data_IF_409849508959
#
_entry.id   IF_409849508959
#
_cell.length_a   1.000
_cell.length_b   1.000
_cell.length_c   1.000
_cell.angle_alpha   90.00
_cell.angle_beta   90.00
_cell.angle_gamma   90.00
#
_symmetry.space_group_name_H-M   'P 1'
#
loop_
_entity.id
_entity.type
_entity.pdbx_description
1 polymer ?
#
# COMPACT_ATOMS: atom_id res chain seq x y z
N UNK A 1 -15.62 -10.48 6.78
CA UNK A 1 -15.59 -11.10 5.11
C UNK A 1 -14.61 -12.68 5.77
N UNK A 2 -14.74 -13.71 5.25
CA UNK A 2 -14.17 -15.34 5.52
C UNK A 2 -13.85 -15.40 3.89
N UNK A 3 -12.46 -15.68 4.15
CA UNK A 3 -11.91 -16.58 2.62
C UNK A 3 -11.01 -17.37 2.27
N UNK A 4 -11.85 -18.15 2.14
CA UNK A 4 -11.21 -19.60 2.13
C UNK A 4 -10.42 -20.25 0.69
N UNK A 5 -9.10 -20.71 0.54
CA UNK A 5 -8.23 -21.24 -0.55
C UNK A 5 -7.67 -22.43 -0.06
N UNK A 6 -8.31 -23.36 -1.53
CA UNK A 6 -7.58 -25.02 -1.19
C UNK A 6 -6.55 -24.92 -1.69
N UNK A 7 -5.53 -25.53 -1.26
CA UNK A 7 -3.70 -25.72 -1.67
C UNK A 7 -3.80 -26.78 -2.54
N UNK A 8 -3.06 -27.17 -3.24
CA UNK A 8 -2.88 -28.02 -4.27
C UNK A 8 -1.56 -29.44 -3.66
N UNK A 9 -1.92 -30.40 -3.37
CA UNK A 9 -0.95 -31.40 -2.72
C UNK A 9 0.74 -30.66 -3.43
N UNK A 10 0.61 -30.75 -4.61
CA UNK A 10 2.02 -30.46 -5.50
C UNK A 10 2.38 -29.20 -5.78
N UNK A 11 1.60 -28.14 -5.23
CA UNK A 11 1.74 -26.17 -5.49
C UNK A 11 0.84 -25.57 -4.21
N UNK A 12 2.16 -25.87 -3.32
CA UNK A 12 1.80 -25.19 -2.33
C UNK A 12 1.49 -23.49 -2.08
N UNK A 13 1.52 -22.77 -2.80
CA UNK A 13 1.53 -21.63 -3.66
C UNK A 13 -0.45 -21.27 -3.24
N UNK A 14 -1.05 -20.92 -2.60
CA UNK A 14 -1.92 -19.95 -3.48
C UNK A 14 -1.84 -18.25 -2.70
N UNK A 15 -2.81 -17.42 -3.72
CA UNK A 15 -2.94 -16.05 -3.27
C UNK A 15 -4.51 -15.57 -2.85
N UNK A 16 -4.16 -14.99 -1.95
CA UNK A 16 -5.49 -14.20 -1.58
C UNK A 16 -5.43 -12.59 -1.67
N UNK A 17 -6.06 -12.96 -2.76
CA UNK A 17 -6.60 -11.17 -3.27
C UNK A 17 -7.21 -10.54 -2.73
N UNK A 18 -7.63 -9.26 -3.11
CA UNK A 18 -8.92 -8.59 -3.07
C UNK A 18 -8.99 -8.35 -1.13
N UNK A 19 -8.07 -8.43 -0.74
CA UNK A 19 -7.94 -7.71 1.01
C UNK A 19 -7.75 -6.58 1.12
N UNK A 20 -8.43 -5.63 2.24
CA UNK A 20 -8.52 -4.31 2.30
C UNK A 20 -7.28 -3.70 3.00
N UNK A 21 -6.33 -2.79 2.29
CA UNK A 21 -5.50 -1.93 3.16
C UNK A 21 -5.39 -1.32 4.67
N UNK A 22 -5.36 -1.74 5.28
CA UNK A 22 -4.99 -1.16 7.05
C UNK A 22 -5.93 -1.97 8.11
N UNK A 23 -6.65 -3.02 7.13
CA UNK A 23 -7.55 -4.40 7.66
C UNK A 23 -6.51 -5.46 8.00
N UNK A 24 -6.53 -5.27 9.65
CA UNK A 24 -6.08 -6.92 9.87
C UNK A 24 -6.81 -8.40 10.04
N UNK A 25 -6.31 -9.12 9.55
CA UNK A 25 -6.88 -10.77 9.09
C UNK A 25 -6.23 -11.39 9.70
N UNK A 26 -6.61 -12.40 10.52
CA UNK A 26 -6.14 -13.83 11.06
C UNK A 26 -6.02 -14.88 9.95
N UNK A 27 -4.73 -14.87 9.49
CA UNK A 27 -4.52 -16.22 8.76
C UNK A 27 -4.30 -17.52 9.32
N UNK A 28 -5.62 -18.56 8.85
CA UNK A 28 -5.56 -20.24 9.68
C UNK A 28 -5.20 -20.86 8.80
N UNK A 29 -4.24 -21.86 9.33
CA UNK A 29 -4.17 -23.09 8.13
C UNK A 29 -4.14 -24.24 8.50
N UNK A 30 -4.94 -25.17 7.91
CA UNK A 30 -5.40 -26.43 8.39
C UNK A 30 -4.69 -27.77 7.41
N UNK A 31 -4.40 -28.48 7.80
CA UNK A 31 -3.00 -29.52 6.74
C UNK A 31 -4.16 -30.73 6.72
N UNK A 32 -4.58 -31.35 5.33
CA UNK A 32 -4.92 -32.67 6.44
C UNK A 32 -4.07 -33.72 4.99
N UNK A 33 -3.61 -34.86 5.21
CA UNK A 33 -2.40 -35.45 4.86
C UNK A 33 -3.05 -36.90 5.24
N UNK A 34 -2.15 -37.62 4.46
CA UNK A 34 -1.85 -39.36 4.28
C UNK A 34 -0.81 -40.02 4.67
N UNK A 35 -0.09 -40.31 5.59
CA UNK A 35 1.31 -41.04 5.58
C UNK A 35 1.23 -42.59 5.59
N UNK A 36 0.50 -43.17 5.03
CA UNK A 36 -0.36 -44.58 4.92
C UNK A 36 -0.61 -45.12 6.02
N UNK A 37 -1.28 -44.31 6.96
CA UNK A 37 -2.16 -45.04 8.27
C UNK A 37 -3.33 -44.39 8.17
N UNK A 38 -4.01 -43.91 7.05
CA UNK A 38 -4.90 -42.91 6.65
C UNK A 38 -5.41 -41.51 7.16
N UNK A 39 -6.39 -40.47 6.97
CA UNK A 39 -6.30 -39.29 6.90
C UNK A 39 -6.21 -38.80 8.22
N UNK A 40 -5.00 -37.66 8.08
CA UNK A 40 -3.98 -36.89 9.52
C UNK A 40 -4.80 -35.33 9.58
N UNK A 41 -5.07 -34.79 10.81
CA UNK A 41 -5.78 -33.10 9.79
C UNK A 41 -4.42 -32.43 11.29
N UNK A 42 -3.91 -31.59 10.61
CA UNK A 42 -3.11 -31.12 11.83
C UNK A 42 -3.22 -29.48 11.57
N UNK A 43 -3.73 -28.42 12.57
CA UNK A 43 -4.00 -26.78 12.86
C UNK A 43 -2.43 -26.17 12.88
N UNK A 44 -2.23 -25.60 12.25
CA UNK A 44 -1.16 -24.47 12.41
C UNK A 44 -1.55 -23.62 13.31
N UNK A 45 -0.66 -22.72 13.76
CA UNK A 45 -0.58 -21.01 14.45
C UNK A 45 -0.96 -20.36 13.59
N UNK A 46 -1.96 -19.50 14.01
CA UNK A 46 -2.84 -18.43 13.59
C UNK A 46 -1.50 -17.27 13.31
N UNK A 47 -1.39 -16.51 12.31
CA UNK A 47 -0.74 -15.64 11.84
C UNK A 47 -1.61 -14.14 11.39
N UNK A 48 -1.18 -13.43 12.32
CA UNK A 48 -1.47 -11.59 12.11
C UNK A 48 -1.56 -11.31 10.44
N UNK A 49 -2.03 -10.72 9.43
CA UNK A 49 -1.30 -10.42 8.70
C UNK A 49 -2.59 -8.62 8.22
N UNK A 50 -1.46 -7.56 7.78
CA UNK A 50 -2.38 -6.49 7.54
C UNK A 50 -1.33 -6.14 6.04
N UNK A 51 -2.17 -5.96 5.07
CA UNK A 51 -1.67 -5.32 3.36
C UNK A 51 -1.88 -3.61 3.87
N UNK A 52 -0.41 -2.83 4.67
CA UNK A 52 0.06 -1.47 4.21
C UNK A 52 0.52 -1.17 2.82
N UNK A 53 0.02 -0.03 2.38
CA UNK A 53 0.62 0.87 1.39
C UNK A 53 2.10 1.06 1.22
N UNK A 54 3.24 1.14 0.49
CA UNK A 54 4.05 1.18 0.37
C UNK A 54 4.28 2.94 0.21
N UNK A 55 4.81 3.03 1.12
CA UNK A 55 5.11 4.88 1.47
C UNK A 55 5.67 5.34 0.04
N UNK A 56 5.12 6.55 -0.55
CA UNK A 56 6.40 6.83 -1.54
C UNK A 56 7.10 8.06 -1.26
N UNK A 57 7.93 7.86 -1.44
CA UNK A 57 9.17 8.24 -0.63
C UNK A 57 9.90 9.10 -2.66
N UNK A 58 10.04 10.13 -1.97
CA UNK A 58 10.89 11.47 -3.27
C UNK A 58 12.30 11.45 -2.99
N UNK A 59 13.10 10.76 -3.92
CA UNK A 59 14.82 10.95 -3.73
C UNK A 59 15.23 11.50 -4.67
N UNK A 60 16.56 12.23 -4.50
CA UNK A 60 17.24 12.62 -5.63
C UNK A 60 16.47 13.96 -5.72
N UNK A 61 16.21 14.66 -4.96
CA UNK A 61 15.09 16.46 -5.37
C UNK A 61 16.73 16.93 -5.21
N UNK A 62 16.82 17.59 -6.30
CA UNK A 62 17.68 18.80 -7.13
C UNK A 62 17.05 20.40 -6.24
N UNK A 63 15.98 20.57 -6.47
CA UNK A 63 14.99 21.48 -6.30
C UNK A 63 14.00 21.24 -5.74
N UNK A 64 13.15 22.29 -5.28
CA UNK A 64 11.84 22.29 -4.81
C UNK A 64 11.77 24.33 -4.88
N UNK A 65 10.36 24.23 -5.81
CA UNK A 65 9.53 25.45 -5.95
C UNK A 65 8.11 25.35 -5.52
N UNK A 66 7.74 26.39 -4.71
CA UNK A 66 6.21 27.12 -4.44
C UNK A 66 6.09 27.24 -5.73
N UNK A 67 4.70 27.01 -6.43
CA UNK A 67 3.95 27.39 -7.53
C UNK A 67 2.73 27.75 -7.29
N UNK A 68 2.44 28.99 -8.19
CA UNK A 68 0.92 29.28 -8.24
C UNK A 68 0.14 28.83 -9.16
N UNK A 69 -0.76 28.61 -9.68
CA UNK A 69 -2.00 28.25 -11.04
C UNK A 69 -3.12 29.69 -11.04
N UNK A 70 -3.16 30.12 -11.63
CA UNK A 70 -4.04 30.74 -12.14
C UNK A 70 -5.53 30.42 -12.94
N UNK A 71 -6.78 30.90 -12.63
CA UNK A 71 -7.61 30.40 -13.70
C UNK A 71 -7.95 30.14 -14.79
N UNK A 72 -7.29 30.46 -15.49
CA UNK A 72 -6.53 30.09 -16.92
C UNK A 72 -5.64 28.97 -16.85
N UNK A 73 -4.78 28.80 -15.68
CA UNK A 73 -4.08 27.47 -16.14
C UNK A 73 -2.62 28.13 -15.93
N UNK A 74 -1.91 29.21 -15.62
CA UNK A 74 -1.04 29.95 -15.82
C UNK A 74 0.11 29.69 -14.79
N UNK A 75 0.80 28.97 -14.72
CA UNK A 75 2.23 29.15 -13.46
C UNK A 75 3.28 30.15 -13.03
N UNK A 76 3.00 30.26 -11.85
CA UNK A 76 3.96 31.31 -11.22
C UNK A 76 5.03 30.85 -10.21
N UNK A 77 5.55 31.44 -9.79
CA UNK A 77 7.06 30.80 -9.33
C UNK A 77 6.40 31.65 -7.82
N UNK A 78 6.26 31.37 -6.77
CA UNK A 78 6.21 32.07 -5.74
C UNK A 78 7.18 31.45 -4.13
N UNK A 79 7.75 31.00 -4.67
CA UNK A 79 8.76 30.21 -3.66
C UNK A 79 9.46 31.36 -2.37
N UNK A 80 9.41 32.49 -3.26
CA UNK A 80 9.86 33.57 -1.97
C UNK A 80 8.71 34.53 -1.74
N UNK A 81 7.86 33.75 -0.68
CA UNK A 81 6.67 35.18 0.04
C UNK A 81 7.14 36.18 0.88
N UNK A 82 6.84 37.42 0.30
CA UNK A 82 6.20 38.42 0.85
C UNK A 82 5.16 38.97 1.97
N UNK A 83 4.42 37.70 2.13
CA UNK A 83 3.37 38.20 2.85
C UNK A 83 2.38 36.65 3.24
N UNK A 84 1.77 36.49 4.61
CA UNK A 84 0.96 34.74 4.61
C UNK A 84 -0.28 34.98 3.36
N UNK A 85 0.09 34.21 2.58
CA UNK A 85 -1.23 33.35 1.81
C UNK A 85 -2.26 33.53 2.56
N UNK A 86 -2.90 34.06 1.93
CA UNK A 86 -4.54 34.22 2.18
C UNK A 86 -5.73 32.96 1.83
N UNK A 87 -5.33 32.70 0.42
CA UNK A 87 -5.81 30.97 -0.67
C UNK A 87 -4.33 30.27 -0.76
N UNK A 88 -4.71 29.14 -0.33
CA UNK A 88 -3.84 28.43 -0.42
C UNK A 88 -3.61 27.15 -1.36
N UNK A 89 -5.39 26.71 -1.57
CA UNK A 89 -5.63 26.02 -2.79
C UNK A 89 -5.06 26.43 -4.18
N UNK A 90 -4.61 27.42 -4.82
CA UNK A 90 -4.05 27.26 -6.49
C UNK A 90 -2.31 27.08 -6.03
N UNK A 91 -1.50 26.66 -4.77
CA UNK A 91 -0.63 26.44 -4.56
C UNK A 91 -0.25 24.80 -4.59
N UNK A 92 0.84 24.69 -5.11
CA UNK A 92 1.62 23.25 -5.03
C UNK A 92 3.00 23.32 -5.45
N UNK A 93 3.91 22.29 -4.41
CA UNK A 93 5.12 22.12 -4.61
C UNK A 93 5.05 21.66 -5.75
N UNK A 94 6.12 22.19 -6.73
CA UNK A 94 6.74 21.07 -7.95
C UNK A 94 8.53 20.63 -7.42
N UNK A 95 8.41 19.48 -7.36
CA UNK A 95 9.68 18.69 -7.08
C UNK A 95 10.60 18.27 -8.23
N UNK A 96 11.97 18.80 -8.70
CA UNK A 96 12.54 18.29 -9.71
C UNK A 96 13.71 17.77 -9.18
N UNK A 97 13.58 16.27 -9.80
CA UNK A 97 14.61 15.43 -8.98
C UNK A 97 15.91 15.69 -10.03
N UNK A 98 17.33 14.69 -9.97
CA UNK A 98 18.56 14.85 -10.87
C UNK A 98 18.17 14.02 -11.84
#
# INVERSE_FOLDING_TARGET
VVKEVTVEENNLQATLDNLKYYQGYTLSTTMVYDRGNGEETEILEDKEVQLDLKKVEIKNIKETSLMSVDDAGVETDKSLLTEKPTDVAPLYLRVTTH
#
